data_IF_994105632144
#
_entry.id   IF_994105632144
#
_cell.length_a   1.000
_cell.length_b   1.000
_cell.length_c   1.000
_cell.angle_alpha   90.00
_cell.angle_beta   90.00
_cell.angle_gamma   90.00
#
_symmetry.space_group_name_H-M   'P 1'
#
loop_
_entity.id
_entity.type
_entity.pdbx_description
1 polymer ?
#
# COMPACT_ATOMS: atom_id res chain seq x y z
N UNK A 1 32.22 9.86 9.63
CA UNK A 1 32.23 8.18 9.43
C UNK A 1 30.99 7.67 10.43
N UNK A 2 31.07 8.53 11.80
CA UNK A 2 30.08 7.69 12.83
C UNK A 2 28.81 7.64 12.71
N UNK A 3 27.85 8.34 11.65
CA UNK A 3 26.74 8.33 11.85
C UNK A 3 26.21 6.83 10.91
N UNK A 4 26.78 6.91 9.84
CA UNK A 4 26.47 5.44 9.28
C UNK A 4 26.29 4.16 10.18
N UNK A 5 27.28 4.11 11.23
CA UNK A 5 27.67 3.14 12.10
C UNK A 5 26.26 3.27 13.20
N UNK A 6 26.08 4.20 13.69
CA UNK A 6 24.92 4.66 14.44
C UNK A 6 23.42 4.03 14.05
N UNK A 7 23.39 4.56 12.74
CA UNK A 7 22.16 3.24 11.90
C UNK A 7 22.23 2.34 11.92
N UNK A 8 23.13 1.68 11.43
CA UNK A 8 23.79 0.05 11.67
C UNK A 8 23.09 0.04 13.27
N UNK A 9 23.90 -0.02 13.88
CA UNK A 9 23.42 -0.64 15.13
C UNK A 9 22.14 -0.09 15.87
N UNK A 10 21.57 1.09 15.78
CA UNK A 10 20.29 1.44 15.99
C UNK A 10 19.27 -0.07 15.04
N UNK A 11 19.28 0.28 13.79
CA UNK A 11 18.88 -0.72 13.02
C UNK A 11 19.20 -2.40 13.95
N UNK A 12 19.82 -2.97 14.02
CA UNK A 12 20.43 -3.93 14.85
C UNK A 12 19.68 -4.33 16.30
N UNK A 13 19.97 -3.17 16.96
CA UNK A 13 18.88 -3.00 18.20
C UNK A 13 17.20 -3.33 17.80
N UNK A 14 16.84 -2.49 17.05
CA UNK A 14 15.63 -2.53 17.15
C UNK A 14 14.73 -3.54 16.66
N UNK A 15 15.57 -5.08 15.41
CA UNK A 15 15.53 -6.05 14.90
C UNK A 15 15.51 -7.36 16.73
N UNK A 16 16.74 -7.12 17.67
CA UNK A 16 16.61 -7.68 18.52
C UNK A 16 15.74 -7.47 19.59
N UNK A 17 15.11 -6.09 20.03
CA UNK A 17 13.88 -5.82 20.47
C UNK A 17 12.58 -6.55 19.87
N UNK A 18 12.63 -6.41 18.69
CA UNK A 18 11.15 -6.80 18.03
C UNK A 18 11.44 -8.39 18.38
N UNK A 19 12.52 -8.90 18.18
CA UNK A 19 12.06 -10.88 18.97
C UNK A 19 11.93 -10.55 20.03
N UNK A 20 12.46 -10.00 21.32
CA UNK A 20 12.38 -10.50 22.41
C UNK A 20 10.85 -9.65 22.71
N UNK A 21 10.17 -8.53 21.78
CA UNK A 21 8.80 -8.62 22.25
C UNK A 21 7.94 -8.89 21.33
N UNK A 22 7.83 -9.75 20.53
CA UNK A 22 7.64 -10.64 20.29
C UNK A 22 7.64 -12.07 20.93
N UNK A 23 8.96 -12.47 21.68
CA UNK A 23 8.72 -13.62 22.84
C UNK A 23 7.57 -13.13 23.79
N UNK A 24 7.93 -11.75 24.61
CA UNK A 24 7.00 -11.35 25.57
C UNK A 24 5.70 -11.50 25.10
N UNK A 25 4.67 -10.73 23.65
CA UNK A 25 3.74 -11.64 23.33
C UNK A 25 2.91 -12.37 23.19
N UNK A 26 4.03 -13.66 22.55
CA UNK A 26 3.62 -15.18 22.43
C UNK A 26 4.01 -15.74 23.62
N UNK A 27 4.26 -15.33 24.93
CA UNK A 27 4.35 -15.70 26.25
C UNK A 27 2.98 -15.29 26.82
N UNK A 28 2.21 -14.15 26.18
CA UNK A 28 0.88 -13.55 26.73
C UNK A 28 -0.44 -14.58 26.27
N UNK A 29 -0.26 -15.25 25.05
CA UNK A 29 -1.16 -15.87 24.77
C UNK A 29 -0.48 -17.24 24.32
N UNK A 30 -1.40 -18.00 25.89
CA UNK A 30 -1.54 -19.56 25.10
C UNK A 30 -2.08 -20.26 24.52
N UNK A 31 -1.97 -20.08 23.16
CA UNK A 31 -3.13 -21.08 22.14
C UNK A 31 -2.09 -21.71 21.04
N UNK A 32 -1.56 -22.67 21.41
CA UNK A 32 -1.01 -23.59 19.92
C UNK A 32 0.51 -23.22 19.30
N UNK A 33 1.34 -22.98 20.35
CA UNK A 33 2.98 -23.68 19.67
C UNK A 33 3.67 -24.00 20.92
N UNK A 34 3.38 -25.19 21.52
CA UNK A 34 4.43 -25.61 22.57
C UNK A 34 5.46 -25.81 22.67
N UNK A 35 6.37 -26.60 21.23
CA UNK A 35 7.42 -27.14 20.88
C UNK A 35 8.25 -26.18 20.17
N UNK A 36 8.01 -25.00 19.35
CA UNK A 36 8.80 -24.02 19.00
C UNK A 36 9.45 -22.92 19.93
N UNK A 37 9.10 -22.82 21.17
CA UNK A 37 9.84 -21.86 22.04
C UNK A 37 11.12 -21.47 22.22
N UNK A 38 11.87 -22.42 22.37
CA UNK A 38 13.76 -22.75 23.09
C UNK A 38 14.20 -22.28 21.57
N UNK A 39 13.85 -22.96 20.34
CA UNK A 39 15.04 -23.06 18.91
C UNK A 39 14.82 -21.59 18.75
N UNK A 40 13.24 -20.36 18.89
CA UNK A 40 13.67 -18.95 18.30
C UNK A 40 13.96 -18.13 19.35
N UNK A 41 14.44 -18.54 20.61
CA UNK A 41 15.41 -17.81 21.76
C UNK A 41 16.37 -17.94 21.52
N UNK A 42 17.27 -19.10 21.27
CA UNK A 42 18.59 -19.52 20.96
C UNK A 42 19.32 -19.21 19.37
N UNK A 43 17.95 -18.72 18.76
CA UNK A 43 17.99 -18.54 17.26
C UNK A 43 18.41 -16.70 17.31
N UNK A 44 17.28 -16.43 18.34
CA UNK A 44 17.93 -14.60 18.47
C UNK A 44 18.58 -14.38 19.14
N UNK A 45 19.23 -15.06 19.96
CA UNK A 45 20.35 -14.99 20.45
C UNK A 45 22.00 -15.08 19.94
N UNK A 46 21.72 -15.99 18.96
CA UNK A 46 22.57 -16.51 18.18
C UNK A 46 22.63 -15.15 16.91
N UNK A 47 21.83 -15.41 16.54
CA UNK A 47 22.13 -13.83 15.25
C UNK A 47 22.23 -12.86 15.80
N UNK A 48 21.65 -12.58 17.06
CA UNK A 48 22.06 -11.11 17.93
C UNK A 48 23.69 -11.28 18.16
N UNK A 49 24.26 -12.29 18.76
CA UNK A 49 25.59 -12.53 19.09
C UNK A 49 26.70 -12.10 17.81
N UNK A 50 25.71 -12.88 16.60
CA UNK A 50 26.88 -13.63 15.58
C UNK A 50 26.80 -12.08 14.71
N UNK A 51 25.56 -11.37 14.75
CA UNK A 51 25.40 -9.73 13.79
C UNK A 51 26.58 -8.62 14.41
N UNK A 52 26.87 -8.77 16.04
CA UNK A 52 27.72 -8.12 16.68
C UNK A 52 29.02 -8.49 16.46
N UNK A 53 29.37 -9.89 16.49
CA UNK A 53 30.61 -10.42 16.18
C UNK A 53 31.69 -10.07 14.80
N UNK A 54 30.71 -10.04 13.64
CA UNK A 54 30.92 -9.89 12.24
C UNK A 54 30.61 -9.31 11.34
N UNK A 55 31.28 -8.18 11.36
CA UNK A 55 30.35 -6.70 10.84
C UNK A 55 29.98 -7.73 9.07
N UNK A 56 30.53 -8.54 8.46
CA UNK A 56 30.17 -9.11 7.09
C UNK A 56 28.89 -9.58 7.06
N UNK A 57 28.22 -10.27 8.49
CA UNK A 57 27.67 -10.83 8.38
C UNK A 57 26.28 -9.45 8.70
N UNK A 58 26.59 -8.87 9.58
CA UNK A 58 25.80 -7.87 9.67
C UNK A 58 24.77 -6.62 8.49
N UNK A 59 25.93 -6.42 7.34
CA UNK A 59 25.91 -5.97 6.19
C UNK A 59 24.70 -7.15 5.38
N UNK A 60 24.85 -8.34 5.51
CA UNK A 60 23.99 -9.20 4.69
C UNK A 60 22.68 -8.94 5.42
N UNK A 61 23.09 -9.41 7.01
CA UNK A 61 21.43 -9.50 7.60
C UNK A 61 20.54 -7.70 7.45
N UNK A 62 21.24 -6.85 7.29
CA UNK A 62 20.60 -5.24 7.28
C UNK A 62 20.35 -5.39 5.66
N UNK A 63 21.12 -5.28 4.94
CA UNK A 63 20.53 -5.53 3.39
C UNK A 63 19.26 -6.39 2.98
N UNK A 64 19.58 -7.93 3.21
CA UNK A 64 17.99 -8.49 3.44
C UNK A 64 16.75 -7.62 4.13
N UNK A 65 17.16 -7.31 5.41
CA UNK A 65 16.10 -6.58 6.05
C UNK A 65 15.41 -5.57 5.40
N UNK A 66 16.45 -4.58 4.50
CA UNK A 66 15.78 -3.49 3.83
C UNK A 66 15.26 -3.73 2.32
N UNK A 67 16.25 -5.23 2.05
CA UNK A 67 15.17 -5.34 0.56
C UNK A 67 13.48 -5.99 1.25
N UNK A 68 13.31 -6.35 2.13
CA UNK A 68 12.16 -6.85 2.31
C UNK A 68 11.15 -5.94 2.75
N UNK A 69 11.68 -4.71 3.85
CA UNK A 69 11.00 -2.95 4.06
C UNK A 69 10.70 -2.45 2.80
N UNK A 70 11.47 -2.19 1.55
CA UNK A 70 11.45 -2.07 0.35
C UNK A 70 10.25 -2.03 -0.20
N UNK A 71 10.38 -3.95 -0.46
CA UNK A 71 9.36 -4.72 -1.19
C UNK A 71 7.64 -4.32 -0.26
N UNK A 72 7.68 -4.53 1.08
CA UNK A 72 6.49 -3.95 1.94
C UNK A 72 6.21 -2.74 1.90
N UNK A 73 7.16 -1.92 1.65
CA UNK A 73 6.53 -0.26 1.17
C UNK A 73 5.94 0.03 0.07
N UNK A 74 6.73 -1.14 -0.94
CA UNK A 74 5.99 -1.12 -2.78
C UNK A 74 4.47 -1.74 -2.00
N UNK A 75 4.70 -2.70 -1.62
CA UNK A 75 2.85 -3.36 -1.93
C UNK A 75 1.85 -2.42 -0.84
N UNK A 76 2.46 -1.79 -0.03
CA UNK A 76 1.50 -0.99 0.91
C UNK A 76 1.37 -0.15 0.53
N UNK A 77 2.00 0.96 -0.39
CA UNK A 77 1.90 1.77 -1.62
C UNK A 77 0.19 1.45 -2.21
N UNK A 78 0.60 0.32 -3.04
CA UNK A 78 -0.71 0.06 -3.88
C UNK A 78 -1.44 -0.12 -3.05
N UNK A 79 -1.73 -1.43 -1.85
CA UNK A 79 -3.26 -1.49 -0.92
C UNK A 79 -3.12 -0.42 -0.33
N UNK A 80 -2.88 1.15 0.17
CA UNK A 80 -3.46 2.11 0.53
C UNK A 80 -3.98 3.09 -0.46
N UNK A 81 -3.70 2.97 -1.81
CA UNK A 81 -4.13 3.41 -3.02
C UNK A 81 -5.22 2.71 -3.55
N UNK A 82 -5.34 1.05 -3.72
CA UNK A 82 -6.59 0.59 -4.23
C UNK A 82 -7.71 0.83 -2.83
N UNK A 83 -7.49 0.68 -1.59
CA UNK A 83 -8.37 1.24 -0.35
C UNK A 83 -8.81 2.40 -0.65
N UNK A 84 -8.60 3.44 -0.81
CA UNK A 84 -8.54 4.88 -1.06
C UNK A 84 -9.63 4.69 -2.12
N UNK A 85 -9.45 3.98 -2.99
CA UNK A 85 -10.68 4.11 -4.38
C UNK A 85 -11.54 3.55 -4.33
N UNK A 86 -11.35 2.22 -3.51
CA UNK A 86 -12.53 1.41 -3.26
C UNK A 86 -13.61 2.17 -2.39
N UNK A 87 -12.98 2.89 -1.16
CA UNK A 87 -13.74 3.39 -0.20
C UNK A 87 -14.08 4.62 -0.53
N UNK A 88 -13.48 5.35 -1.06
CA UNK A 88 -14.04 7.10 -1.90
C UNK A 88 -14.31 6.88 -3.11
N UNK A 89 -14.00 6.98 -4.26
CA UNK A 89 -13.92 6.87 -5.67
C UNK A 89 -14.32 6.15 -5.98
N UNK A 90 -14.93 5.01 -5.57
CA UNK A 90 -15.52 3.43 -6.25
C UNK A 90 -17.12 3.77 -5.71
N UNK A 91 -17.73 4.04 -4.45
CA UNK A 91 -18.99 4.18 -4.20
C UNK A 91 -19.09 6.20 -4.14
N UNK A 92 -18.87 6.88 -5.13
CA UNK A 92 -19.16 7.97 -5.65
C UNK A 92 -19.07 8.00 -7.44
N UNK A 93 -18.65 6.89 -7.62
CA UNK A 93 -19.31 6.43 -8.95
C UNK A 93 -20.78 5.92 -9.25
N UNK A 94 -20.07 5.09 -8.23
CA UNK A 94 -21.98 4.48 -8.16
C UNK A 94 -23.00 4.99 -8.25
N UNK A 95 -22.85 6.19 -6.73
CA UNK A 95 -23.91 7.49 -6.43
C UNK A 95 -23.97 8.21 -7.92
N UNK A 96 -22.77 8.67 -8.72
CA UNK A 96 -22.75 9.15 -10.22
C UNK A 96 -23.52 8.23 -11.06
N UNK A 97 -23.20 7.13 -11.46
CA UNK A 97 -24.08 6.03 -12.07
C UNK A 97 -25.34 5.66 -11.67
N UNK A 98 -26.08 5.79 -10.76
CA UNK A 98 -27.27 5.88 -9.80
C UNK A 98 -27.97 7.48 -10.27
N UNK A 99 -27.32 8.22 -10.22
CA UNK A 99 -27.90 9.40 -9.91
C UNK A 99 -28.18 10.45 -11.29
N UNK A 100 -27.28 9.97 -12.61
CA UNK A 100 -26.84 10.41 -13.54
C UNK A 100 -27.91 9.61 -14.84
N UNK A 101 -28.78 9.85 -15.42
CA UNK A 101 -29.52 9.13 -16.40
C UNK A 101 -28.94 9.14 -17.78
N UNK A 102 -28.36 8.52 -18.19
CA UNK A 102 -27.52 8.24 -19.67
C UNK A 102 -26.95 9.53 -19.93
N UNK A 103 -25.65 9.74 -19.66
CA UNK A 103 -25.18 10.67 -19.92
C UNK A 103 -24.93 11.07 -21.26
N UNK A 104 -24.28 9.80 -22.09
CA UNK A 104 -24.04 9.91 -23.04
C UNK A 104 -25.09 9.21 -24.14
N UNK A 105 -26.22 9.38 -23.97
CA UNK A 105 -27.32 8.69 -24.79
C UNK A 105 -27.11 7.48 -25.40
N UNK A 106 -25.72 6.53 -24.83
CA UNK A 106 -25.52 5.03 -25.12
C UNK A 106 -26.88 4.00 -25.19
N UNK A 107 -28.09 4.43 -24.85
CA UNK A 107 -29.39 3.42 -24.41
C UNK A 107 -30.67 4.12 -25.34
N UNK A 108 -30.11 4.92 -26.41
CA UNK A 108 -31.32 5.51 -27.20
C UNK A 108 -31.62 4.45 -28.54
N UNK A 109 -33.15 3.64 -28.32
CA UNK A 109 -33.28 2.96 -29.35
C UNK A 109 -33.56 3.47 -31.20
N UNK A 110 -33.42 4.62 -30.94
CA UNK A 110 -33.54 5.52 -32.02
C UNK A 110 -32.56 5.34 -32.99
N UNK A 111 -32.78 5.23 -34.54
CA UNK A 111 -32.31 5.63 -35.54
C UNK A 111 -31.29 6.17 -35.82
N UNK A 112 -31.23 6.95 -35.19
CA UNK A 112 -30.45 8.68 -35.52
C UNK A 112 -30.03 9.04 -34.20
N UNK A 113 -28.37 9.41 -34.40
CA UNK A 113 -28.23 10.16 -32.99
C UNK A 113 -27.86 11.70 -33.31
N UNK A 114 -28.87 12.38 -33.99
CA UNK A 114 -29.16 13.64 -34.17
C UNK A 114 -30.49 14.04 -33.99
N UNK A 115 -30.48 15.04 -32.92
CA UNK A 115 -31.90 15.31 -32.29
C UNK A 115 -32.12 16.88 -33.94
N UNK A 116 -33.27 16.47 -34.03
CA UNK A 116 -33.90 17.57 -35.27
C UNK A 116 -33.79 19.04 -34.10
N UNK A 117 -32.92 20.24 -35.04
CA UNK A 117 -33.35 21.27 -34.01
C UNK A 117 -34.16 22.00 -34.74
N UNK A 118 -35.41 22.26 -34.60
CA UNK A 118 -36.35 22.79 -34.93
C UNK A 118 -36.05 24.12 -34.59
N UNK A 119 -35.02 25.21 -34.59
CA UNK A 119 -34.60 26.28 -34.34
C UNK A 119 -34.61 27.36 -35.87
N UNK A 120 -34.83 28.17 -35.45
CA UNK A 120 -35.54 29.41 -36.23
C UNK A 120 -34.28 30.44 -36.51
N UNK A 121 -33.38 30.34 -37.43
CA UNK A 121 -32.47 31.39 -37.69
C UNK A 121 -32.51 32.50 -37.73
N UNK A 122 -31.72 33.14 -36.17
CA UNK A 122 -31.61 35.07 -36.37
C UNK A 122 -30.33 35.15 -36.56
N UNK A 123 -30.55 37.09 -36.81
CA UNK A 123 -29.23 37.24 -37.50
C UNK A 123 -28.26 37.59 -36.30
N UNK A 124 -28.40 37.17 -35.20
CA UNK A 124 -27.52 37.30 -33.69
C UNK A 124 -26.92 35.92 -33.82
N UNK A 125 -27.67 34.49 -34.56
CA UNK A 125 -27.00 33.41 -34.74
C UNK A 125 -25.40 33.70 -35.62
N UNK A 126 -25.52 34.39 -36.58
CA UNK A 126 -24.86 34.34 -37.84
C UNK A 126 -23.72 35.25 -37.56
N UNK A 127 -23.32 36.36 -36.27
CA UNK A 127 -22.83 37.12 -36.26
C UNK A 127 -21.17 36.65 -35.23
N UNK A 128 -21.03 35.36 -34.86
CA UNK A 128 -19.84 34.36 -35.19
C UNK A 128 -20.39 32.99 -35.31
N UNK A 129 -19.82 33.01 -36.41
CA UNK A 129 -20.20 31.72 -37.22
C UNK A 129 -18.75 30.53 -36.95
N UNK A 130 -17.57 30.67 -36.08
CA UNK A 130 -16.34 30.18 -35.88
C UNK A 130 -16.24 29.81 -34.67
#
# INVERSE_FOLDING_TARGET
MDSQNQNKYQALLVMVTGFLVLYFLVNKEELMTFQRKDILLFVALGVGLLSLIIPAAREGILWLWFKIAEILGWINGRIILSVVFFVVLFPFAVLFRLTTKNPLRLKNLESSAFDERNHTYTKKDLQNIW
#
